data_IF_364448732162
#
_entry.id   IF_364448732162
#
_cell.length_a   1.000
_cell.length_b   1.000
_cell.length_c   1.000
_cell.angle_alpha   90.00
_cell.angle_beta   90.00
_cell.angle_gamma   90.00
#
_symmetry.space_group_name_H-M   'P 1'
#
loop_
_entity.id
_entity.type
_entity.pdbx_description
1 polymer ?
#
# COMPACT_ATOMS: atom_id res chain seq x y z
N UNK A 1 29.94 8.21 -10.26
CA UNK A 1 28.40 9.05 -10.82
C UNK A 1 27.29 8.90 -10.68
N UNK A 2 26.97 7.13 -9.94
CA UNK A 2 25.83 7.00 -9.31
C UNK A 2 25.83 6.59 -7.89
N UNK A 3 26.88 7.03 -6.88
CA UNK A 3 26.86 6.55 -5.79
C UNK A 3 26.09 6.94 -4.97
N UNK A 4 25.19 7.77 -4.85
CA UNK A 4 23.89 8.23 -4.39
C UNK A 4 23.04 7.32 -4.45
N UNK A 5 22.56 7.05 -5.75
CA UNK A 5 21.52 6.07 -6.08
C UNK A 5 22.05 4.44 -5.80
N UNK A 6 23.16 3.94 -6.03
CA UNK A 6 23.92 3.39 -5.55
C UNK A 6 23.96 2.71 -4.10
N UNK A 7 24.11 3.81 -3.17
CA UNK A 7 24.24 3.91 -1.83
C UNK A 7 22.55 3.35 -1.15
N UNK A 8 21.72 4.31 -1.88
CA UNK A 8 20.19 4.22 -1.36
C UNK A 8 19.82 2.72 -2.05
N UNK A 9 20.13 2.37 -2.71
CA UNK A 9 20.22 1.01 -2.97
C UNK A 9 20.67 0.09 -2.12
N UNK A 10 21.83 -0.18 -2.09
CA UNK A 10 22.34 -0.72 -1.18
C UNK A 10 21.94 -0.93 0.53
N UNK A 11 21.72 0.05 1.00
CA UNK A 11 21.37 0.72 2.31
C UNK A 11 19.57 0.05 2.22
N UNK A 12 19.04 -0.29 1.27
CA UNK A 12 17.40 -0.45 1.42
C UNK A 12 17.10 -2.17 0.73
N UNK A 13 15.86 -2.70 1.14
CA UNK A 13 15.74 -3.76 0.25
C UNK A 13 15.10 -3.43 -0.66
N UNK A 14 15.15 -4.70 -1.17
CA UNK A 14 14.96 -4.75 -2.64
C UNK A 14 12.99 -4.18 -3.25
N UNK A 15 12.12 -4.50 -2.46
CA UNK A 15 10.85 -4.28 -1.85
C UNK A 15 10.49 -2.87 -1.46
N UNK A 16 11.12 -2.27 -1.30
CA UNK A 16 11.34 -0.68 -0.61
C UNK A 16 11.09 0.19 -1.82
N UNK A 17 10.31 1.26 -1.30
CA UNK A 17 9.76 2.26 -2.27
C UNK A 17 11.06 3.30 -2.70
N UNK A 18 11.83 3.19 -1.47
CA UNK A 18 13.73 4.28 -1.61
C UNK A 18 14.34 3.13 -3.03
N UNK A 19 14.23 2.06 -2.30
CA UNK A 19 15.13 0.94 -3.57
C UNK A 19 14.49 1.36 -4.82
N UNK A 20 13.21 1.09 -5.46
CA UNK A 20 12.09 1.01 -6.86
C UNK A 20 12.98 2.66 -7.19
N UNK A 21 12.80 3.84 -6.49
CA UNK A 21 12.75 5.05 -6.80
C UNK A 21 14.23 5.30 -7.46
N UNK A 22 15.33 5.19 -6.40
CA UNK A 22 16.64 4.97 -7.13
C UNK A 22 17.01 4.27 -8.26
N UNK A 23 16.48 3.01 -8.44
CA UNK A 23 16.59 2.34 -9.90
C UNK A 23 15.53 3.25 -11.01
N UNK A 24 14.59 3.74 -11.13
CA UNK A 24 13.58 4.50 -11.43
C UNK A 24 14.67 5.97 -12.23
N UNK A 25 15.30 6.95 -10.77
CA UNK A 25 15.69 7.79 -11.40
C UNK A 25 16.81 7.50 -11.97
N UNK A 26 17.72 6.32 -11.59
CA UNK A 26 18.93 6.25 -12.22
C UNK A 26 18.78 5.50 -13.77
N UNK A 27 17.41 5.32 -14.19
CA UNK A 27 16.67 4.85 -15.58
C UNK A 27 16.86 6.14 -16.54
N UNK A 28 16.27 6.90 -15.33
CA UNK A 28 15.71 8.29 -16.06
C UNK A 28 17.16 8.81 -16.59
N UNK A 29 17.82 9.36 -15.85
CA UNK A 29 19.05 10.03 -15.52
C UNK A 29 19.83 9.53 -17.05
N UNK A 30 20.05 7.92 -17.21
CA UNK A 30 20.50 7.60 -18.39
C UNK A 30 19.74 8.00 -19.53
N UNK A 31 18.58 7.56 -19.54
CA UNK A 31 17.67 8.56 -20.74
C UNK A 31 17.59 9.34 -21.54
N UNK A 32 17.72 10.73 -20.44
CA UNK A 32 17.73 12.17 -20.51
C UNK A 32 19.35 12.12 -20.85
N UNK A 33 20.04 11.84 -20.29
CA UNK A 33 21.54 11.94 -20.78
C UNK A 33 21.68 11.30 -22.03
N UNK A 34 21.33 10.18 -22.77
CA UNK A 34 21.50 9.97 -23.97
C UNK A 34 21.12 10.43 -25.21
N UNK A 35 19.63 10.90 -24.46
CA UNK A 35 19.25 11.93 -25.40
C UNK A 35 19.55 13.11 -25.72
N UNK A 36 20.11 13.80 -24.67
CA UNK A 36 20.73 15.23 -24.77
C UNK A 36 22.15 15.25 -25.64
N UNK A 37 22.95 13.99 -25.41
CA UNK A 37 24.20 13.85 -25.83
C UNK A 37 23.92 13.26 -27.09
N UNK A 38 22.58 12.98 -28.37
CA UNK A 38 22.22 12.29 -29.36
C UNK A 38 23.35 10.86 -29.27
N UNK A 39 23.15 9.81 -28.21
CA UNK A 39 23.97 8.58 -28.75
C UNK A 39 25.73 9.09 -27.96
N UNK A 40 25.93 10.15 -28.00
CA UNK A 40 27.67 10.23 -28.18
C UNK A 40 27.75 11.15 -29.68
N UNK A 41 26.99 11.68 -30.49
CA UNK A 41 26.98 12.68 -31.51
C UNK A 41 27.22 14.10 -31.18
N UNK A 42 26.78 14.36 -30.07
CA UNK A 42 27.02 15.73 -29.69
C UNK A 42 28.26 16.19 -28.99
N UNK A 43 27.89 15.09 -27.65
CA UNK A 43 29.14 15.24 -26.84
C UNK A 43 29.46 13.44 -26.56
N UNK A 44 30.66 13.46 -26.46
CA UNK A 44 31.16 12.27 -26.34
C UNK A 44 31.96 12.68 -24.65
N UNK A 45 31.13 11.65 -23.49
CA UNK A 45 31.55 11.43 -22.31
C UNK A 45 31.93 10.52 -21.89
N UNK A 46 32.80 9.44 -21.22
CA UNK A 46 33.25 8.46 -20.28
C UNK A 46 32.21 7.73 -19.91
N UNK A 47 31.21 9.19 -19.13
CA UNK A 47 29.77 9.04 -18.73
C UNK A 47 28.74 7.78 -19.51
N UNK A 48 29.01 7.74 -20.75
CA UNK A 48 28.05 7.15 -21.94
C UNK A 48 28.45 5.82 -21.99
N UNK A 49 30.05 5.42 -21.36
CA UNK A 49 29.84 4.03 -21.31
C UNK A 49 29.04 2.76 -20.98
N UNK A 50 28.29 3.56 -19.27
CA UNK A 50 27.11 3.12 -18.39
C UNK A 50 25.62 3.61 -19.68
N UNK A 51 25.39 2.03 -19.82
CA UNK A 51 24.12 2.22 -20.68
C UNK A 51 23.18 1.44 -19.46
N UNK A 52 21.94 1.78 -19.91
CA UNK A 52 20.32 0.90 -19.83
C UNK A 52 20.89 -0.38 -19.42
N UNK A 53 21.35 -0.87 -20.18
CA UNK A 53 21.71 -2.76 -19.87
C UNK A 53 22.46 -2.59 -18.97
N UNK A 54 23.82 -1.98 -18.74
CA UNK A 54 24.73 -2.19 -17.36
C UNK A 54 23.81 -2.29 -16.42
N UNK A 55 22.61 -1.02 -15.63
CA UNK A 55 21.78 -0.55 -15.16
C UNK A 55 21.11 -2.09 -14.98
N UNK A 56 20.42 -2.41 -15.58
CA UNK A 56 19.67 -3.52 -15.83
C UNK A 56 20.23 -4.61 -15.34
N UNK A 57 21.57 -5.40 -15.36
CA UNK A 57 22.18 -6.18 -15.20
C UNK A 57 22.66 -6.32 -13.31
N UNK A 58 23.06 -4.68 -13.48
CA UNK A 58 23.85 -3.96 -11.88
C UNK A 58 22.28 -4.84 -10.69
N UNK A 59 20.91 -4.35 -11.31
CA UNK A 59 20.23 -3.93 -10.52
C UNK A 59 19.73 -5.56 -9.94
N UNK A 60 19.53 -6.18 -11.51
CA UNK A 60 18.85 -7.51 -11.43
C UNK A 60 20.13 -8.76 -10.28
N UNK A 61 21.49 -8.32 -10.63
CA UNK A 61 22.63 -9.30 -9.64
C UNK A 61 21.90 -8.56 -8.06
N UNK A 62 21.96 -7.31 -7.71
CA UNK A 62 21.53 -7.19 -6.39
C UNK A 62 19.80 -7.52 -6.23
N UNK A 63 19.22 -7.55 -6.85
CA UNK A 63 18.31 -8.38 -6.22
C UNK A 63 18.23 -9.93 -6.16
N UNK A 64 19.25 -10.78 -7.29
CA UNK A 64 19.57 -12.10 -6.57
C UNK A 64 20.14 -12.34 -5.30
N UNK A 65 21.30 -11.51 -5.35
CA UNK A 65 22.27 -11.74 -3.89
C UNK A 65 21.27 -11.22 -2.82
N UNK A 66 20.56 -9.56 -2.54
CA UNK A 66 19.56 -9.14 -1.82
C UNK A 66 18.74 -10.37 -1.06
N UNK A 67 17.73 -11.06 -2.13
CA UNK A 67 16.81 -11.96 -1.85
C UNK A 67 16.28 -13.13 -0.65
N UNK A 68 17.28 -14.09 -0.38
CA UNK A 68 17.58 -14.90 0.21
C UNK A 68 17.76 -14.33 1.42
N UNK A 69 18.85 -13.13 2.15
CA UNK A 69 18.67 -12.64 2.99
C UNK A 69 17.21 -12.27 4.05
N UNK A 70 16.20 -11.49 2.60
CA UNK A 70 15.33 -10.35 2.63
C UNK A 70 14.16 -11.75 3.30
N UNK A 71 14.22 -12.69 2.49
CA UNK A 71 13.15 -13.70 2.87
C UNK A 71 13.69 -14.45 4.47
N UNK A 72 14.48 -14.82 4.83
CA UNK A 72 14.49 -14.86 6.23
C UNK A 72 14.49 -13.89 7.20
N UNK A 73 14.58 -12.70 7.14
CA UNK A 73 14.39 -11.47 7.68
C UNK A 73 13.04 -11.72 8.15
N UNK A 74 12.09 -11.79 6.83
CA UNK A 74 10.57 -11.81 6.58
C UNK A 74 9.98 -12.76 7.08
N UNK A 75 10.72 -14.23 7.43
CA UNK A 75 10.56 -14.91 8.01
C UNK A 75 10.56 -15.08 9.63
N UNK A 76 11.67 -14.23 9.84
CA UNK A 76 12.13 -13.98 11.48
C UNK A 76 10.76 -13.19 12.26
N UNK A 77 10.85 -12.28 11.19
CA UNK A 77 10.07 -10.78 11.58
C UNK A 77 8.33 -11.69 12.08
N UNK A 78 8.12 -12.87 11.12
CA UNK A 78 6.51 -12.90 11.29
C UNK A 78 6.81 -14.01 12.07
N UNK A 79 7.40 -15.22 12.91
CA UNK A 79 7.55 -15.59 14.08
C UNK A 79 7.79 -15.16 15.04
N UNK A 80 8.29 -13.57 15.41
CA UNK A 80 8.27 -12.62 16.14
C UNK A 80 6.78 -12.20 15.99
N UNK A 81 6.35 -11.80 15.37
CA UNK A 81 4.71 -11.33 14.94
C UNK A 81 3.79 -12.66 16.22
N UNK A 82 3.81 -13.50 15.61
CA UNK A 82 3.10 -14.98 16.09
C UNK A 82 3.20 -15.10 17.60
N UNK A 83 4.07 -14.75 18.08
CA UNK A 83 4.60 -14.41 19.23
C UNK A 83 4.34 -13.87 20.23
N UNK A 84 4.34 -12.37 19.43
CA UNK A 84 3.95 -11.34 20.39
C UNK A 84 2.02 -11.65 20.39
N UNK A 85 1.57 -11.88 19.66
CA UNK A 85 0.07 -12.52 19.35
C UNK A 85 -0.44 -13.42 20.45
N UNK A 86 0.70 -14.18 20.63
CA UNK A 86 0.41 -15.27 21.52
C UNK A 86 0.56 -14.33 22.91
N UNK A 87 1.46 -13.65 23.25
CA UNK A 87 1.70 -13.26 24.13
C UNK A 87 0.97 -11.80 24.72
N UNK A 88 0.04 -11.58 23.77
CA UNK A 88 -0.99 -10.79 24.03
C UNK A 88 -2.30 -11.42 24.56
N UNK A 89 -2.05 -12.48 24.37
CA UNK A 89 -3.48 -13.05 25.25
C UNK A 89 -2.72 -13.60 26.41
N UNK A 90 -1.33 -13.52 26.86
CA UNK A 90 -1.51 -14.24 28.39
C UNK A 90 -0.84 -13.12 29.46
N UNK A 91 -0.75 -11.76 28.80
CA UNK A 91 -0.92 -10.57 29.53
C UNK A 91 -2.23 -10.37 29.81
N UNK A 92 -3.21 -10.56 29.70
CA UNK A 92 -4.47 -10.58 30.13
C UNK A 92 -4.69 -11.68 31.39
N UNK A 93 -3.55 -12.81 31.70
CA UNK A 93 -3.89 -13.86 32.43
C UNK A 93 -2.65 -14.05 33.31
N UNK A 94 -1.85 -13.72 34.29
CA UNK A 94 -1.82 -13.58 35.52
C UNK A 94 -1.57 -12.66 36.50
N UNK A 95 -2.73 -12.10 36.94
CA UNK A 95 -2.69 -12.03 38.16
C UNK A 95 -4.34 -12.11 38.41
N UNK A 96 -4.48 -13.25 38.65
CA UNK A 96 -6.31 -13.28 39.59
C UNK A 96 -7.32 -13.15 39.10
N UNK A 97 -7.87 -14.08 37.96
CA UNK A 97 -9.66 -14.38 38.22
C UNK A 97 -9.52 -15.49 37.37
N UNK A 98 -10.24 -16.65 37.69
CA UNK A 98 -10.53 -17.55 36.82
C UNK A 98 -11.81 -17.16 35.73
N UNK A 99 -12.02 -16.93 34.70
CA UNK A 99 -12.96 -16.92 33.96
C UNK A 99 -13.18 -16.00 32.38
N UNK A 100 -12.58 -16.66 31.37
CA UNK A 100 -13.11 -16.11 30.08
C UNK A 100 -12.43 -17.01 29.32
N UNK A 101 -13.08 -18.16 29.26
CA UNK A 101 -12.53 -19.41 28.40
C UNK A 101 -13.31 -19.11 26.99
N UNK A 102 -11.95 -18.59 25.98
CA UNK A 102 -12.59 -18.46 24.22
C UNK A 102 -12.31 -19.86 23.72
N UNK A 103 -13.83 -20.19 23.04
CA UNK A 103 -13.65 -21.04 22.49
C UNK A 103 -13.13 -20.98 20.61
N UNK A 104 -12.33 -21.14 20.09
CA UNK A 104 -11.51 -21.19 19.06
C UNK A 104 -12.07 -21.83 18.01
N UNK A 105 -12.70 -21.70 17.12
CA UNK A 105 -13.27 -22.42 15.70
C UNK A 105 -12.12 -22.00 14.13
N UNK A 106 -12.31 -22.95 13.48
CA UNK A 106 -12.50 -22.38 11.72
C UNK A 106 -13.31 -21.76 11.47
N UNK A 107 -14.51 -22.05 11.92
CA UNK A 107 -15.71 -21.32 11.35
C UNK A 107 -16.61 -20.83 12.26
N UNK A 108 -17.84 -19.38 12.35
CA UNK A 108 -18.64 -18.79 13.08
C UNK A 108 -19.90 -18.69 12.21
N UNK A 109 -20.97 -19.48 12.55
CA UNK A 109 -22.57 -18.72 12.00
C UNK A 109 -22.79 -17.31 12.98
N UNK A 110 -23.37 -16.74 12.38
CA UNK A 110 -24.21 -15.39 13.06
C UNK A 110 -25.02 -14.76 11.92
N UNK A 111 -26.00 -14.72 12.43
CA UNK A 111 -27.86 -14.65 11.47
C UNK A 111 -27.36 -15.59 10.06
N UNK A 112 -28.10 -15.55 9.02
CA UNK A 112 -28.13 -16.13 7.66
C UNK A 112 -26.63 -16.59 7.11
N UNK A 113 -25.71 -16.00 8.22
CA UNK A 113 -24.11 -16.21 7.12
C UNK A 113 -23.62 -17.07 8.04
N UNK A 114 -22.36 -17.84 7.07
CA UNK A 114 -21.05 -18.88 7.69
C UNK A 114 -19.77 -17.82 7.26
N UNK A 115 -18.95 -17.54 8.41
CA UNK A 115 -17.48 -16.87 7.78
C UNK A 115 -16.74 -18.04 8.50
N UNK A 116 -15.33 -18.11 7.61
CA UNK A 116 -14.38 -18.95 7.91
C UNK A 116 -13.51 -18.25 8.43
N UNK A 117 -11.70 -19.15 8.77
CA UNK A 117 -10.78 -18.43 8.44
C UNK A 117 -10.03 -18.20 7.26
N UNK A 118 -10.06 -16.91 6.68
CA UNK A 118 -9.50 -16.93 5.33
C UNK A 118 -10.63 -16.09 4.90
N UNK A 119 -11.66 -15.96 5.26
CA UNK A 119 -12.20 -15.02 4.37
C UNK A 119 -12.08 -13.67 4.43
N UNK A 120 -12.46 -12.38 3.94
CA UNK A 120 -12.35 -11.31 4.00
C UNK A 120 -13.62 -10.82 3.68
N UNK A 121 -14.17 -9.69 5.15
CA UNK A 121 -14.95 -9.26 5.07
C UNK A 121 -15.12 -7.46 5.58
N UNK A 122 -16.18 -7.16 5.12
CA UNK A 122 -16.58 -5.61 5.30
C UNK A 122 -16.79 -5.68 6.97
N UNK A 123 -16.22 -4.50 7.68
CA UNK A 123 -16.20 -4.46 8.86
C UNK A 123 -17.00 -2.77 9.11
N UNK A 124 -17.76 -2.43 10.00
CA UNK A 124 -18.46 -1.52 10.29
C UNK A 124 -17.09 -0.07 10.72
N UNK A 125 -16.87 0.97 10.15
CA UNK A 125 -16.40 1.43 10.78
C UNK A 125 -17.03 1.88 11.69
N UNK A 126 -16.14 3.08 12.64
CA UNK A 126 -16.60 3.81 14.07
C UNK A 126 -17.41 4.60 13.43
N UNK A 127 -16.88 5.49 12.26
CA UNK A 127 -17.61 6.88 12.09
C UNK A 127 -18.38 6.31 10.53
N UNK A 128 -19.75 6.71 11.01
CA UNK A 128 -20.99 6.22 10.38
C UNK A 128 -20.53 6.30 8.48
N UNK A 129 -20.00 7.43 8.17
CA UNK A 129 -20.11 8.20 6.73
C UNK A 129 -18.45 7.88 6.43
N UNK A 130 -17.95 6.94 6.75
CA UNK A 130 -16.31 6.34 6.48
C UNK A 130 -16.95 4.99 5.58
N UNK A 131 -15.94 4.19 4.34
CA UNK A 131 -15.81 3.00 3.80
C UNK A 131 -15.57 1.93 4.90
N UNK A 132 -16.68 1.01 4.76
CA UNK A 132 -16.53 -0.35 5.50
C UNK A 132 -14.92 -0.74 5.22
N UNK A 133 -14.42 -0.94 6.61
CA UNK A 133 -12.77 -1.28 6.64
C UNK A 133 -12.74 -3.07 5.91
N UNK A 134 -11.85 -3.62 5.55
CA UNK A 134 -11.42 -4.48 4.28
C UNK A 134 -10.51 -5.23 5.47
N UNK A 135 -10.83 -6.43 6.23
CA UNK A 135 -10.57 -7.78 7.11
C UNK A 135 -10.06 -8.87 6.86
N UNK A 136 -8.81 -9.27 6.57
CA UNK A 136 -8.95 -10.84 6.79
C UNK A 136 -9.30 -11.95 7.89
N UNK A 137 -9.90 -12.14 8.29
CA UNK A 137 -10.15 -13.30 9.21
C UNK A 137 -8.93 -14.53 9.52
N UNK A 138 -8.43 -14.14 10.44
CA UNK A 138 -6.86 -15.21 10.51
C UNK A 138 -7.63 -15.93 11.88
N UNK A 139 -8.43 -15.73 13.02
CA UNK A 139 -8.52 -16.63 13.84
C UNK A 139 -10.49 -16.25 14.28
N UNK A 140 -11.12 -16.90 14.49
CA UNK A 140 -13.00 -16.79 15.15
C UNK A 140 -12.96 -17.82 16.56
N UNK A 141 -13.65 -16.52 17.27
CA UNK A 141 -13.63 -17.95 18.61
C UNK A 141 -15.02 -17.33 19.51
N UNK A 142 -15.50 -17.67 20.52
CA UNK A 142 -16.70 -17.29 21.17
C UNK A 142 -16.36 -17.01 22.51
N UNK A 143 -16.46 -16.20 23.29
CA UNK A 143 -16.09 -15.36 24.35
C UNK A 143 -17.16 -16.60 25.14
N UNK A 144 -16.55 -16.08 26.68
CA UNK A 144 -17.29 -16.57 27.82
C UNK A 144 -18.91 -15.94 28.16
N UNK A 145 -19.31 -14.95 27.24
CA UNK A 145 -20.63 -14.04 27.38
C UNK A 145 -21.15 -15.13 26.24
N UNK A 146 -20.77 -15.75 25.34
CA UNK A 146 -21.90 -16.35 23.98
C UNK A 146 -21.03 -15.13 23.06
N UNK A 147 -20.25 -14.04 22.82
CA UNK A 147 -20.61 -12.79 21.61
C UNK A 147 -18.91 -13.82 21.14
N UNK A 148 -19.06 -13.54 19.82
CA UNK A 148 -18.55 -14.22 18.60
C UNK A 148 -17.64 -13.04 18.08
N UNK A 149 -16.55 -13.24 17.85
CA UNK A 149 -15.49 -12.63 17.69
C UNK A 149 -14.55 -13.08 16.59
N UNK A 150 -13.87 -11.65 15.80
CA UNK A 150 -13.24 -12.23 14.84
C UNK A 150 -11.87 -11.17 14.89
N UNK A 151 -10.40 -12.11 15.11
CA UNK A 151 -9.11 -11.18 14.86
C UNK A 151 -8.61 -11.44 13.58
N UNK A 152 -8.05 -10.50 12.77
CA UNK A 152 -7.69 -10.57 12.06
C UNK A 152 -7.06 -8.81 10.86
N UNK A 153 -5.85 -9.09 10.23
CA UNK A 153 -5.00 -8.30 9.37
C UNK A 153 -6.41 -7.35 8.80
N UNK A 154 -5.81 -6.06 8.91
CA UNK A 154 -6.58 -4.99 8.17
C UNK A 154 -5.85 -4.65 7.04
N UNK A 155 -7.05 -4.10 5.75
CA UNK A 155 -6.53 -3.81 4.60
C UNK A 155 -6.97 -2.51 4.26
N UNK A 156 -5.58 -1.56 3.86
CA UNK A 156 -6.13 -0.04 3.52
C UNK A 156 -6.14 0.45 2.21
N UNK A 157 -7.08 0.92 1.98
CA UNK A 157 -7.41 1.69 0.65
C UNK A 157 -6.45 2.74 0.01
N UNK A 158 -6.23 3.12 -0.79
CA UNK A 158 -4.80 4.57 -0.71
C UNK A 158 -5.41 5.48 -0.35
N UNK A 159 -6.65 5.78 -0.06
CA UNK A 159 -7.10 6.84 0.57
C UNK A 159 -6.91 6.81 2.17
N UNK A 160 -6.81 5.77 3.04
CA UNK A 160 -6.39 5.50 4.47
C UNK A 160 -4.93 5.52 4.44
N UNK A 161 -4.27 5.40 3.68
CA UNK A 161 -2.64 5.61 3.28
C UNK A 161 -1.91 7.01 3.01
N UNK A 162 -1.12 7.42 3.77
CA UNK A 162 0.11 8.20 3.34
C UNK A 162 1.07 8.30 2.40
N UNK A 163 1.24 8.83 1.20
CA UNK A 163 1.73 8.54 0.30
C UNK A 163 1.79 10.24 -0.53
N UNK A 164 3.14 9.87 -2.20
CA UNK A 164 3.17 11.20 -2.38
C UNK A 164 1.73 11.13 -3.31
N UNK A 165 1.84 12.37 -3.55
CA UNK A 165 0.57 12.46 -4.72
C UNK A 165 0.98 11.98 -6.15
N UNK A 166 1.96 12.17 -6.40
CA UNK A 166 2.23 11.31 -7.81
C UNK A 166 2.12 9.33 -8.05
N UNK A 167 1.69 9.17 -6.67
CA UNK A 167 1.71 7.46 -6.59
C UNK A 167 0.51 7.15 -7.45
N UNK A 168 0.25 6.17 -8.34
CA UNK A 168 -0.13 5.81 -9.02
C UNK A 168 -0.66 4.14 -8.10
N UNK A 169 -2.03 4.55 -8.20
CA UNK A 169 -2.86 3.12 -7.79
C UNK A 169 -3.20 2.37 -8.91
N UNK A 170 -3.51 0.86 -9.02
CA UNK A 170 -4.37 -0.19 -9.30
C UNK A 170 -5.72 0.41 -9.11
N UNK A 171 -6.93 -0.20 -9.81
CA UNK A 171 -8.29 -0.17 -9.60
C UNK A 171 -8.28 -0.93 -8.84
N UNK A 172 -9.50 -0.80 -7.93
CA UNK A 172 -9.46 -1.31 -6.57
C UNK A 172 -7.90 -2.18 -5.57
N UNK A 173 -6.89 -1.42 -6.07
CA UNK A 173 -6.15 -1.65 -4.75
C UNK A 173 -6.41 -1.09 -3.60
N UNK A 174 -5.88 -2.35 -2.55
CA UNK A 174 -5.57 -2.13 -1.14
C UNK A 174 -4.34 -2.81 -0.78
N UNK A 175 -3.76 -2.32 0.72
CA UNK A 175 -2.60 -2.86 1.03
C UNK A 175 -2.69 -3.45 2.57
N UNK A 176 -2.29 -4.61 2.31
CA UNK A 176 -1.69 -5.43 3.60
C UNK A 176 -1.17 -4.25 4.84
N UNK A 177 -1.83 -4.02 5.57
CA UNK A 177 -1.51 -3.18 6.67
C UNK A 177 -0.66 -4.03 8.09
N UNK A 178 0.14 -3.18 8.43
CA UNK A 178 0.72 -3.57 10.01
C UNK A 178 -0.13 -4.14 11.15
N UNK A 179 -1.60 -3.61 11.22
CA UNK A 179 -2.69 -2.99 11.84
C UNK A 179 -3.69 -4.50 11.87
N UNK A 180 -3.45 -5.25 12.94
CA UNK A 180 -4.54 -6.10 13.45
C UNK A 180 -5.51 -5.96 14.62
N UNK A 181 -6.43 -6.28 14.70
CA UNK A 181 -7.30 -6.13 16.08
C UNK A 181 -8.29 -6.97 16.13
N UNK A 182 -9.01 -7.45 16.95
CA UNK A 182 -10.24 -8.07 17.57
C UNK A 182 -11.64 -6.77 17.37
N UNK A 183 -12.61 -7.95 16.37
CA UNK A 183 -14.17 -7.06 16.07
C UNK A 183 -14.96 -8.03 16.46
N UNK A 184 -16.25 -7.61 16.83
CA UNK A 184 -17.61 -8.19 16.84
C UNK A 184 -17.68 -8.91 15.76
N UNK A 185 -18.34 -10.32 15.49
CA UNK A 185 -18.88 -10.49 14.45
C UNK A 185 -19.84 -9.98 13.74
N UNK A 186 -20.82 -9.50 15.05
CA UNK A 186 -21.73 -8.41 14.73
C UNK A 186 -21.79 -7.51 13.85
N UNK A 187 -20.45 -7.17 14.02
CA UNK A 187 -20.54 -5.66 12.65
C UNK A 187 -19.84 -6.15 11.33
N UNK A 188 -19.83 -7.12 10.95
CA UNK A 188 -19.72 -7.74 9.54
C UNK A 188 -20.93 -7.20 8.90
N UNK A 189 -20.77 -6.29 7.56
CA UNK A 189 -21.54 -6.11 6.66
C UNK A 189 -21.54 -6.78 5.38
N UNK A 190 -20.44 -7.85 5.24
CA UNK A 190 -20.55 -8.72 3.86
C UNK A 190 -19.47 -9.20 3.70
N UNK A 191 -19.07 -9.67 2.48
CA UNK A 191 -18.39 -10.33 2.55
C UNK A 191 -17.14 -9.81 1.13
N UNK A 192 -16.11 -9.64 0.73
CA UNK A 192 -15.24 -9.41 -0.19
C UNK A 192 -14.35 -10.62 -0.30
N UNK A 193 -13.32 -10.24 -1.39
CA UNK A 193 -12.03 -11.03 -1.85
C UNK A 193 -11.00 -10.15 -1.79
N UNK A 194 -9.77 -10.28 -1.71
CA UNK A 194 -8.34 -9.95 -1.83
C UNK A 194 -7.89 -10.95 -2.47
N UNK A 195 -7.19 -10.16 -3.61
CA UNK A 195 -6.35 -11.40 -4.67
C UNK A 195 -5.26 -10.92 -4.38
N UNK A 196 -4.15 -11.48 -4.44
CA UNK A 196 -2.53 -11.28 -4.98
C UNK A 196 -2.36 -10.60 -6.28
N UNK A 197 -2.06 -9.94 -6.55
CA UNK A 197 -1.75 -9.17 -7.77
C UNK A 197 -1.10 -10.18 -9.18
N UNK A 198 -0.49 -11.26 -8.51
CA UNK A 198 -0.55 -11.79 -9.82
C UNK A 198 -1.31 -12.94 -10.25
N UNK A 199 -2.23 -12.85 -9.73
CA UNK A 199 -3.18 -13.69 -10.01
C UNK A 199 -4.70 -12.98 -10.46
N UNK A 200 -4.92 -12.02 -9.56
CA UNK A 200 -6.03 -10.99 -10.06
C UNK A 200 -6.31 -10.64 -11.46
N UNK A 201 -5.56 -10.37 -12.09
CA UNK A 201 -5.50 -9.83 -13.40
C UNK A 201 -6.24 -11.27 -14.48
N UNK A 202 -6.15 -12.28 -14.21
CA UNK A 202 -5.91 -13.67 -14.96
C UNK A 202 -7.22 -14.40 -14.42
N UNK A 203 -7.43 -14.17 -13.05
CA UNK A 203 -8.47 -15.11 -11.99
C UNK A 203 -9.40 -14.32 -11.49
N UNK A 204 -11.07 -14.69 -11.29
CA UNK A 204 -11.61 -14.24 -10.09
C UNK A 204 -12.17 -14.96 -9.70
N UNK A 205 -12.69 -14.73 -8.26
CA UNK A 205 -13.59 -15.42 -7.47
C UNK A 205 -15.33 -15.82 -7.62
N UNK A 206 -15.38 -17.06 -7.66
CA UNK A 206 -16.40 -17.35 -8.46
C UNK A 206 -17.65 -16.77 -7.10
N UNK A 207 -19.02 -16.61 -7.74
CA UNK A 207 -20.21 -16.16 -6.41
C UNK A 207 -19.98 -14.13 -6.07
N UNK A 208 -18.85 -14.03 -6.07
CA UNK A 208 -18.92 -12.42 -6.28
C UNK A 208 -18.87 -11.57 -7.24
N UNK A 209 -18.97 -10.38 -7.30
CA UNK A 209 -19.11 -9.09 -7.39
C UNK A 209 -18.08 -8.61 -7.45
N UNK A 210 -17.50 -7.74 -8.99
CA UNK A 210 -16.06 -7.55 -9.66
C UNK A 210 -15.98 -6.46 -8.27
N UNK A 211 -17.31 -5.74 -8.04
CA UNK A 211 -17.12 -4.43 -6.86
C UNK A 211 -16.01 -4.66 -5.30
N UNK A 212 -16.71 -5.92 -5.39
CA UNK A 212 -16.15 -6.96 -4.16
C UNK A 212 -14.58 -7.74 -3.94
N UNK A 213 -14.20 -7.05 -5.08
CA UNK A 213 -12.60 -7.91 -5.50
C UNK A 213 -11.81 -6.79 -5.78
N UNK A 214 -10.64 -6.82 -4.56
CA UNK A 214 -9.86 -6.08 -4.57
C UNK A 214 -8.18 -6.68 -4.93
N UNK A 215 -7.29 -5.93 -5.26
CA UNK A 215 -6.30 -6.33 -6.02
C UNK A 215 -4.97 -5.61 -4.58
N UNK A 216 -4.65 -6.87 -4.15
CA UNK A 216 -3.39 -6.52 -3.31
C UNK A 216 -2.00 -6.74 -3.79
N UNK A 217 -1.09 -5.64 -4.02
CA UNK A 217 0.42 -5.81 -4.50
C UNK A 217 1.47 -5.10 -3.51
N UNK A 218 1.20 -4.78 -2.58
CA UNK A 218 2.09 -4.12 -1.37
C UNK A 218 1.53 -3.55 -0.41
N UNK A 219 2.27 -4.22 1.02
CA UNK A 219 2.35 -3.90 2.22
C UNK A 219 2.24 -2.24 2.55
N UNK A 220 1.42 -1.80 3.36
CA UNK A 220 1.85 -1.13 4.15
C UNK A 220 2.23 -0.63 5.53
N UNK A 221 2.83 0.48 5.95
CA UNK A 221 3.38 0.41 7.62
C UNK A 221 2.52 1.69 7.96
N UNK A 222 1.71 1.69 8.96
CA UNK A 222 0.88 2.60 9.51
C UNK A 222 1.93 3.69 10.34
N UNK A 223 2.73 2.57 11.11
CA UNK A 223 3.77 3.35 11.67
C UNK A 223 5.05 4.25 11.18
N UNK A 224 5.76 3.30 9.68
CA UNK A 224 6.68 4.43 9.40
C UNK A 224 6.11 5.25 8.06
N UNK A 225 4.64 5.20 7.66
CA UNK A 225 4.38 5.32 6.44
C UNK A 225 4.44 5.32 5.46
N UNK A 226 5.18 4.08 5.07
CA UNK A 226 5.87 3.28 3.77
C UNK A 226 4.87 1.93 3.53
N UNK A 227 5.57 2.07 1.87
CA UNK A 227 5.17 0.82 1.11
C UNK A 227 6.43 -0.37 0.77
N UNK A 228 6.09 -1.41 0.89
CA UNK A 228 7.14 -2.48 0.67
C UNK A 228 6.31 -3.52 -0.72
N UNK A 229 7.10 -3.79 -0.95
CA UNK A 229 6.50 -5.23 -2.18
C UNK A 229 5.80 -6.04 -1.69
N UNK A 230 5.12 -7.08 -2.08
CA UNK A 230 5.00 -8.40 -1.26
C UNK A 230 5.63 -9.45 -2.65
N UNK A 231 6.46 -10.39 -1.76
CA UNK A 231 6.97 -11.01 -2.75
C UNK A 231 6.71 -11.98 -2.63
N UNK A 232 5.82 -13.05 -1.80
CA UNK A 232 5.08 -14.11 -1.26
C UNK A 232 4.04 -13.28 -0.53
N UNK A 233 2.64 -14.07 -0.81
CA UNK A 233 1.75 -14.35 -0.34
C UNK A 233 1.31 -14.57 0.60
N UNK A 234 0.96 -14.64 2.36
CA UNK A 234 1.03 -15.75 3.06
C UNK A 234 0.14 -15.10 3.84
N UNK A 235 -1.29 -15.42 3.57
CA UNK A 235 -2.37 -15.25 4.21
C UNK A 235 -3.33 -16.75 4.23
N UNK A 236 -3.93 -16.50 5.27
CA UNK A 236 -4.82 -18.30 5.70
C UNK A 236 -5.70 -18.30 3.99
N UNK A 237 -5.08 -19.92 3.99
CA UNK A 237 -6.51 -20.48 2.86
C UNK A 237 -7.96 -20.39 2.52
N UNK A 238 -8.38 -19.66 1.82
CA UNK A 238 -9.70 -19.48 1.85
C UNK A 238 -10.62 -20.54 1.37
N UNK A 239 -11.82 -20.65 1.78
CA UNK A 239 -12.89 -21.46 0.97
C UNK A 239 -13.23 -21.37 -0.14
N UNK A 240 -12.66 -20.04 -1.02
CA UNK A 240 -13.01 -19.41 -1.85
C UNK A 240 -12.28 -19.95 -3.51
N UNK A 241 -13.49 -20.21 -4.10
CA UNK A 241 -13.08 -20.92 -5.52
C UNK A 241 -12.45 -19.84 -6.58
N UNK A 242 -11.78 -19.94 -7.79
CA UNK A 242 -11.04 -19.28 -8.48
C UNK A 242 -10.89 -19.89 -9.99
N UNK A 243 -11.86 -19.01 -10.66
CA UNK A 243 -11.85 -19.20 -12.10
C UNK A 243 -11.22 -18.32 -13.49
N UNK A 244 -10.39 -19.13 -13.82
CA UNK A 244 -10.16 -18.33 -15.10
C UNK A 244 -11.49 -17.09 -15.69
N UNK A 245 -10.50 -15.74 -15.54
CA UNK A 245 -11.78 -14.90 -16.23
C UNK A 245 -11.83 -14.95 -17.69
N UNK A 246 -13.19 -14.52 -18.24
CA UNK A 246 -13.18 -14.74 -20.09
C UNK A 246 -12.27 -14.01 -20.56
N UNK A 247 -12.21 -12.32 -20.21
CA UNK A 247 -11.22 -11.48 -20.64
C UNK A 247 -10.56 -11.45 -19.33
N UNK A 248 -9.29 -11.07 -19.31
CA UNK A 248 -7.80 -10.60 -18.69
C UNK A 248 -8.24 -8.97 -18.25
N UNK A 249 -7.90 -8.80 -17.15
CA UNK A 249 -7.87 -7.31 -16.71
C UNK A 249 -7.29 -6.68 -17.25
N UNK A 250 -7.17 -5.62 -17.51
CA UNK A 250 -5.77 -4.06 -18.46
C UNK A 250 -5.24 -3.71 -16.92
N UNK A 251 -4.11 -3.85 -17.15
CA UNK A 251 -2.94 -3.22 -15.81
C UNK A 251 -3.31 -1.83 -15.98
N UNK A 252 -4.23 -1.31 -15.89
CA UNK A 252 -4.11 0.31 -15.36
C UNK A 252 -4.00 0.38 -14.05
N UNK A 253 -2.88 1.72 -13.76
CA UNK A 253 -2.57 2.23 -12.77
C UNK A 253 -2.65 3.76 -13.09
N UNK A 254 -3.81 4.81 -11.98
CA UNK A 254 -3.71 5.77 -12.20
C UNK A 254 -3.34 6.37 -10.66
N UNK A 255 -3.07 8.26 -10.88
CA UNK A 255 -2.74 8.83 -9.86
C UNK A 255 -3.77 8.79 -9.03
N UNK A 256 -3.64 8.83 -7.49
CA UNK A 256 -4.56 9.28 -6.35
C UNK A 256 -5.24 10.84 -7.23
N UNK A 257 -6.72 10.36 -7.26
CA UNK A 257 -7.96 11.43 -7.11
C UNK A 257 -7.39 13.09 -6.43
N UNK A 258 -6.78 12.83 -5.18
CA UNK A 258 -6.44 13.56 -4.26
C UNK A 258 -5.13 14.49 -4.65
N UNK A 259 -4.63 14.44 -5.84
CA UNK A 259 -3.15 14.90 -6.44
C UNK A 259 -3.86 15.92 -7.46
N UNK A 260 -4.87 16.38 -7.63
CA UNK A 260 -4.97 17.19 -8.44
C UNK A 260 -5.70 18.57 -7.56
N UNK A 261 -5.84 18.24 -6.10
CA UNK A 261 -7.06 19.23 -5.33
C UNK A 261 -5.40 20.65 -5.35
N UNK A 262 -4.60 20.26 -4.76
CA UNK A 262 -3.16 21.29 -5.02
C UNK A 262 -2.76 22.00 -6.17
N UNK A 263 -3.36 21.68 -7.52
CA UNK A 263 -3.39 22.39 -8.80
C UNK A 263 -4.36 23.86 -9.31
N UNK A 264 -5.36 23.40 -8.36
CA UNK A 264 -6.88 24.30 -8.38
C UNK A 264 -6.55 25.73 -8.04
N UNK A 265 -5.72 25.67 -6.81
CA UNK A 265 -5.39 27.06 -6.46
C UNK A 265 -4.73 28.38 -7.17
N UNK A 266 -3.88 28.08 -7.93
CA UNK A 266 -2.96 29.05 -8.53
C UNK A 266 -3.17 29.39 -9.77
N UNK A 267 -4.59 29.62 -10.19
CA UNK A 267 -4.97 29.86 -11.45
C UNK A 267 -6.39 31.13 -11.58
N UNK A 268 -6.38 31.30 -10.11
CA UNK A 268 -7.34 32.49 -10.19
C UNK A 268 -7.34 34.03 -9.57
N UNK A 269 -5.78 34.35 -10.29
CA UNK A 269 -5.27 35.34 -10.02
C UNK A 269 -4.57 35.89 -10.99
N UNK A 270 -5.13 36.28 -12.61
CA UNK A 270 -4.34 36.97 -13.50
C UNK A 270 -5.55 37.30 -14.45
N UNK A 271 -6.47 38.07 -13.96
CA UNK A 271 -6.86 39.12 -15.05
C UNK A 271 -7.71 40.33 -14.70
N UNK A 272 -8.14 41.33 -14.51
CA UNK A 272 -8.42 42.27 -15.07
C UNK A 272 -7.92 43.64 -14.25
N UNK A 273 -7.53 44.64 -14.83
CA UNK A 273 -7.92 46.12 -15.24
C UNK A 273 -6.72 46.37 -15.94
N UNK A 274 -6.26 46.92 -17.29
CA UNK A 274 -5.69 47.94 -18.23
C UNK A 274 -7.32 49.59 -17.68
N UNK A 275 -6.26 50.09 -17.66
CA UNK A 275 -6.73 51.95 -18.06
C UNK A 275 -7.83 52.78 -17.47
N UNK A 276 -7.35 53.25 -16.78
CA UNK A 276 -8.02 55.15 -16.68
C UNK A 276 -7.02 55.65 -16.41
N UNK A 277 -6.37 57.23 -17.00
CA UNK A 277 -5.46 57.75 -16.94
C UNK A 277 -5.91 58.98 -16.29
N UNK A 278 -5.18 59.53 -15.45
CA UNK A 278 -5.24 61.29 -15.15
C UNK A 278 -4.00 61.43 -14.67
N UNK A 279 -3.11 62.45 -15.04
CA UNK A 279 -2.34 63.08 -14.48
C UNK A 279 -2.36 63.56 -12.93
N UNK A 280 -1.62 63.80 -12.09
CA UNK A 280 -1.13 64.88 -11.29
C UNK A 280 0.02 64.99 -10.40
N UNK A 281 0.80 66.13 -10.42
CA UNK A 281 1.97 66.63 -9.71
C UNK A 281 2.41 66.62 -8.07
N UNK A 282 3.43 66.62 -8.27
CA UNK A 282 3.91 67.03 -6.47
C UNK A 282 4.39 66.33 -5.33
N UNK A 283 5.60 65.74 -5.21
CA UNK A 283 6.69 66.10 -4.26
C UNK A 283 6.38 65.48 -2.82
N UNK A 284 7.74 64.97 -2.17
CA UNK A 284 8.42 65.60 -1.34
C UNK A 284 8.21 64.85 0.04
N UNK A 285 9.44 64.17 0.30
CA UNK A 285 9.84 64.42 1.92
C UNK A 285 9.30 63.33 2.83
N UNK A 286 9.74 62.71 4.12
CA UNK A 286 10.30 61.98 4.93
C UNK A 286 8.65 61.81 6.07
N UNK A 287 10.04 60.85 7.08
CA UNK A 287 9.71 60.94 8.32
C UNK A 287 8.57 60.05 8.97
N UNK A 288 9.72 58.92 9.68
CA UNK A 288 9.40 58.32 10.97
C UNK A 288 8.36 57.74 11.36
N UNK A 289 8.38 56.30 12.13
CA UNK A 289 9.07 56.20 13.25
C UNK A 289 9.53 55.00 12.78
#
# INVERSE_FOLDING_TARGET
MFEVLERARRMNRTDSEIYEDAVELQQFFIKIRDELCKNGEILLSPALSYTTKHLHNDVEKERKEKLPKEIEEDKLKREEEKREAEKSEDSSGAAGLSGLHRTYSQDCSFKNSMYHVGDYVYVEPAEANLQPHIVCIERLWEDSAGEKWLYGCWFYRPNETFHLATRKFLEKEVFKSDYYNKVPVSKILGKCVVMFVKEYFKLCPENFRDEDVFVCESRYSAKTKSFKKIKLWTMPISSVRFVPRDVPLPVVRVASVFANADKGDDEKNTDNSEDSRAEDNFNLEKVCR
#
